data_IF_204655272949
#
_entry.id   IF_204655272949
#
_cell.length_a   1.000
_cell.length_b   1.000
_cell.length_c   1.000
_cell.angle_alpha   90.00
_cell.angle_beta   90.00
_cell.angle_gamma   90.00
#
_symmetry.space_group_name_H-M   'P 1'
#
loop_
_entity.id
_entity.type
_entity.pdbx_description
1 polymer ?
#
# COMPACT_ATOMS: atom_id res chain seq x y z
N UNK A 1 34.78 -13.81 -55.04
CA UNK A 1 33.43 -14.36 -54.52
C UNK A 1 33.61 -15.03 -53.15
N UNK A 2 33.41 -13.94 -52.28
CA UNK A 2 32.16 -14.90 -50.67
C UNK A 2 33.13 -15.23 -49.93
N UNK A 3 33.53 -14.61 -49.11
CA UNK A 3 33.66 -15.17 -47.53
C UNK A 3 32.12 -14.41 -46.71
N UNK A 4 31.61 -15.93 -47.43
CA UNK A 4 30.24 -15.54 -45.85
C UNK A 4 30.58 -15.99 -44.82
N UNK A 5 31.05 -14.77 -44.04
CA UNK A 5 30.77 -14.03 -42.14
C UNK A 5 29.01 -14.88 -42.27
N UNK A 6 29.39 -16.37 -41.21
CA UNK A 6 28.11 -16.61 -40.23
C UNK A 6 27.58 -15.42 -39.28
N UNK A 7 26.73 -14.81 -39.22
CA UNK A 7 26.53 -14.03 -38.09
C UNK A 7 25.42 -15.10 -37.18
N UNK A 8 26.03 -15.25 -35.88
CA UNK A 8 25.33 -15.58 -34.90
C UNK A 8 24.17 -14.94 -34.88
N UNK A 9 23.19 -14.80 -34.39
CA UNK A 9 22.06 -14.37 -34.00
C UNK A 9 22.22 -14.02 -32.55
N UNK A 10 21.94 -12.70 -31.86
CA UNK A 10 21.88 -12.41 -30.49
C UNK A 10 21.44 -13.46 -29.80
N UNK A 11 21.57 -13.58 -27.86
CA UNK A 11 20.37 -14.23 -27.55
C UNK A 11 18.99 -13.23 -27.27
N UNK A 12 18.22 -14.37 -27.27
CA UNK A 12 17.09 -13.00 -26.94
C UNK A 12 16.84 -12.80 -25.49
N UNK A 13 17.25 -11.15 -25.28
CA UNK A 13 16.78 -10.56 -23.76
C UNK A 13 15.70 -10.89 -23.10
N UNK A 14 16.25 -11.76 -22.48
CA UNK A 14 14.78 -12.07 -21.99
C UNK A 14 14.77 -11.16 -20.65
N UNK A 15 13.58 -10.17 -20.92
CA UNK A 15 13.41 -8.89 -19.82
C UNK A 15 12.33 -10.06 -18.76
N UNK A 16 13.25 -10.34 -18.07
CA UNK A 16 12.37 -11.04 -17.02
C UNK A 16 11.87 -9.91 -15.96
N UNK A 17 10.74 -8.91 -16.22
CA UNK A 17 10.39 -8.18 -15.51
C UNK A 17 9.62 -8.88 -13.85
N UNK A 18 11.20 -8.64 -12.85
CA UNK A 18 10.58 -8.94 -11.31
C UNK A 18 9.41 -8.34 -11.19
N UNK A 19 8.56 -8.64 -11.22
CA UNK A 19 6.71 -7.80 -10.99
C UNK A 19 7.56 -7.01 -9.40
N UNK A 20 7.25 -5.86 -9.80
CA UNK A 20 7.67 -4.69 -8.88
C UNK A 20 6.25 -4.56 -7.42
N UNK A 21 6.74 -4.95 -6.54
CA UNK A 21 5.42 -5.02 -5.34
C UNK A 21 5.58 -3.29 -4.85
N UNK A 22 4.80 -2.19 -5.67
CA UNK A 22 4.63 -0.85 -5.19
C UNK A 22 3.55 -0.79 -4.71
N UNK A 23 3.84 -0.29 -3.69
CA UNK A 23 2.71 0.10 -2.47
C UNK A 23 2.25 1.24 -3.06
N UNK A 24 0.56 1.74 -3.75
CA UNK A 24 0.71 3.39 -4.16
C UNK A 24 -0.42 3.56 -2.89
N UNK A 25 -0.74 5.11 -3.27
CA UNK A 25 -2.04 5.49 -2.60
C UNK A 25 -2.57 6.65 -2.61
N UNK A 26 -3.71 6.87 -2.71
CA UNK A 26 -4.03 8.46 -3.54
C UNK A 26 -5.07 8.86 -2.75
N UNK A 27 -5.61 10.60 -2.76
CA UNK A 27 -5.25 11.54 -2.79
C UNK A 27 -3.82 11.21 -2.16
N UNK A 28 -2.87 12.16 -2.69
CA UNK A 28 -1.61 12.33 -1.80
C UNK A 28 -1.48 13.42 -1.22
N UNK A 29 -2.62 14.76 -1.09
CA UNK A 29 -2.72 15.58 -0.07
C UNK A 29 -4.28 15.69 -0.67
N UNK A 30 -5.16 15.83 0.50
CA UNK A 30 -6.54 16.56 0.77
C UNK A 30 -6.51 17.45 2.06
N UNK A 31 -7.17 18.71 1.39
CA UNK A 31 -7.57 19.20 2.30
C UNK A 31 -9.20 19.54 2.36
N UNK A 32 -9.73 19.53 3.69
CA UNK A 32 -11.22 18.91 4.23
C UNK A 32 -11.59 20.10 5.38
N UNK A 33 -12.43 20.35 5.49
CA UNK A 33 -13.25 21.60 6.46
C UNK A 33 -13.64 20.56 7.75
N UNK A 34 -13.82 20.55 8.46
CA UNK A 34 -14.34 20.20 10.17
C UNK A 34 -15.54 20.00 9.91
N UNK A 35 -15.78 18.07 9.88
CA UNK A 35 -16.89 17.47 10.26
C UNK A 35 -17.38 17.05 8.74
N UNK A 36 -16.19 17.18 7.50
CA UNK A 36 -15.88 16.36 6.40
C UNK A 36 -15.73 15.07 6.42
N UNK A 37 -15.47 13.90 5.64
CA UNK A 37 -15.12 12.55 5.54
C UNK A 37 -14.22 12.49 4.75
N UNK A 38 -12.46 11.61 5.18
CA UNK A 38 -11.63 11.81 4.48
C UNK A 38 -11.33 10.50 3.86
N UNK A 39 -11.16 10.18 2.45
CA UNK A 39 -11.21 9.00 1.88
C UNK A 39 -9.40 8.90 1.70
N UNK A 40 -9.11 7.87 1.61
CA UNK A 40 -7.75 7.73 0.82
C UNK A 40 -7.62 5.97 0.79
N UNK A 41 -7.51 6.12 -0.44
CA UNK A 41 -6.91 4.85 -1.31
C UNK A 41 -5.52 4.08 -1.08
N UNK A 42 -5.29 2.40 -0.93
CA UNK A 42 -4.07 2.05 -0.91
C UNK A 42 -4.29 0.86 -1.44
N UNK A 43 -3.49 0.80 -2.70
CA UNK A 43 -3.21 -0.44 -3.62
C UNK A 43 -2.12 -1.05 -3.25
N UNK A 44 -2.15 -2.16 -2.51
CA UNK A 44 -0.64 -3.01 -2.17
C UNK A 44 0.29 -3.47 -3.64
N UNK A 45 -0.56 -3.35 -4.62
CA UNK A 45 0.14 -3.95 -6.09
C UNK A 45 0.01 -5.14 -6.51
N UNK A 46 1.11 -6.20 -6.18
CA UNK A 46 0.36 -7.91 -6.21
C UNK A 46 0.60 -8.08 -5.13
N UNK A 47 0.77 -7.56 -3.76
CA UNK A 47 0.37 -8.27 -2.45
C UNK A 47 -1.32 -8.66 -2.16
N UNK A 48 -1.33 -10.05 -2.03
CA UNK A 48 -3.07 -9.96 -1.72
C UNK A 48 -2.50 -10.30 0.07
N UNK A 49 -2.58 -9.39 0.85
CA UNK A 49 -2.42 -9.58 2.35
C UNK A 49 -2.95 -8.46 2.93
N UNK A 50 -2.67 -8.50 4.50
CA UNK A 50 -3.12 -7.26 5.52
C UNK A 50 -2.46 -5.84 5.02
N UNK A 51 -3.96 -5.44 5.32
CA UNK A 51 -2.99 -3.95 4.85
C UNK A 51 -2.70 -3.11 6.52
N UNK A 52 -1.74 -2.43 7.00
CA UNK A 52 -1.52 -1.64 8.17
C UNK A 52 -1.87 -0.26 8.05
N UNK A 53 -1.99 0.43 8.58
CA UNK A 53 -2.61 1.95 8.62
C UNK A 53 -1.80 2.40 9.91
N UNK A 54 -1.13 3.49 9.42
CA UNK A 54 -0.48 4.66 10.38
C UNK A 54 -0.70 5.62 9.63
N UNK A 55 -0.49 6.94 11.20
CA UNK A 55 -0.94 8.21 11.12
C UNK A 55 1.02 8.97 11.85
N UNK A 56 0.86 9.87 10.87
CA UNK A 56 2.29 10.38 11.50
C UNK A 56 1.87 12.37 11.75
N UNK A 57 2.37 12.63 12.43
CA UNK A 57 1.68 14.19 13.15
C UNK A 57 3.83 14.65 12.40
N UNK A 58 3.89 15.33 11.26
CA UNK A 58 5.19 15.91 11.28
C UNK A 58 6.25 15.96 12.33
N UNK A 59 6.98 15.16 12.49
CA UNK A 59 8.48 15.40 13.28
C UNK A 59 7.83 14.86 14.56
N UNK A 60 6.53 13.99 14.80
CA UNK A 60 6.26 12.58 15.60
C UNK A 60 6.78 11.51 15.01
N UNK A 61 6.37 10.78 16.35
CA UNK A 61 6.26 9.04 15.60
C UNK A 61 5.35 8.48 14.95
N UNK A 62 5.70 7.14 14.12
CA UNK A 62 4.45 6.69 13.69
C UNK A 62 3.86 5.89 14.63
N UNK A 63 2.20 6.63 14.94
CA UNK A 63 0.85 5.73 15.70
C UNK A 63 0.48 4.52 14.75
N UNK A 64 0.46 3.68 14.88
CA UNK A 64 -0.66 2.28 14.45
C UNK A 64 -1.97 2.79 14.67
N UNK A 65 -2.72 2.82 13.59
CA UNK A 65 -4.30 3.34 13.64
C UNK A 65 -5.13 2.05 13.36
N UNK A 66 -5.29 1.15 12.48
CA UNK A 66 -5.91 0.21 12.45
C UNK A 66 -5.04 -0.51 11.65
N UNK A 67 -5.57 -2.51 11.42
CA UNK A 67 -4.54 -3.13 10.42
C UNK A 67 -6.51 -3.84 10.09
N UNK A 68 -6.49 -4.11 8.37
CA UNK A 68 -7.59 -4.86 8.24
C UNK A 68 -7.12 -5.88 7.15
N UNK A 69 -7.95 -6.85 7.19
CA UNK A 69 -7.56 -8.24 5.74
C UNK A 69 -8.93 -8.13 5.34
N UNK A 70 -9.25 -8.39 4.21
CA UNK A 70 -10.41 -8.73 3.09
C UNK A 70 -11.12 -9.94 3.44
N UNK A 71 -10.68 -10.42 4.07
CA UNK A 71 -11.61 -11.60 4.61
C UNK A 71 -12.15 -11.76 6.03
N UNK A 72 -11.58 -10.81 7.02
CA UNK A 72 -12.52 -10.10 8.22
C UNK A 72 -13.60 -9.11 8.46
N UNK A 73 -14.55 -9.49 9.28
CA UNK A 73 -15.62 -8.50 8.99
C UNK A 73 -15.27 -6.93 9.67
N UNK A 74 -14.40 -6.66 10.34
CA UNK A 74 -14.11 -5.82 10.64
C UNK A 74 -12.43 -5.29 11.12
N UNK A 75 -11.81 -4.08 10.92
CA UNK A 75 -10.35 -3.86 11.25
C UNK A 75 -10.29 -3.76 12.70
N UNK A 76 -9.08 -4.23 13.24
CA UNK A 76 -8.39 -4.06 14.58
C UNK A 76 -7.65 -2.46 14.42
N UNK A 77 -8.60 -2.16 15.98
CA UNK A 77 -7.65 -0.90 15.98
C UNK A 77 -6.18 -1.07 17.03
N UNK A 78 -5.63 0.41 16.84
CA UNK A 78 -4.27 0.68 17.57
C UNK A 78 -5.27 1.54 18.48
N UNK A 79 -3.98 1.57 19.62
CA UNK A 79 -4.74 2.33 21.13
C UNK A 79 -5.07 3.62 21.45
N UNK A 80 -6.10 4.56 21.58
CA UNK A 80 -6.51 5.64 20.86
C UNK A 80 -7.14 5.84 19.99
N UNK A 81 -7.37 4.68 18.83
CA UNK A 81 -8.04 4.71 17.42
C UNK A 81 -9.21 3.95 17.78
N UNK A 82 -10.62 4.17 17.25
CA UNK A 82 -11.98 3.28 17.06
C UNK A 82 -12.75 3.84 16.27
N UNK A 83 -13.91 2.78 15.81
CA UNK A 83 -14.83 3.14 14.85
C UNK A 83 -15.50 4.20 16.12
N UNK A 84 -16.74 5.39 15.29
CA UNK A 84 -16.57 5.17 13.96
C UNK A 84 -15.69 6.20 13.17
N UNK A 85 -14.79 6.81 13.88
CA UNK A 85 -13.98 7.79 13.72
C UNK A 85 -13.12 7.29 12.18
N UNK A 86 -12.33 5.98 13.10
CA UNK A 86 -11.65 5.75 11.51
C UNK A 86 -12.43 4.20 11.08
N UNK A 87 -11.81 3.78 9.81
CA UNK A 87 -12.51 2.76 9.67
C UNK A 87 -12.35 2.09 7.92
N UNK A 88 -11.80 1.20 8.17
CA UNK A 88 -11.22 0.81 6.76
C UNK A 88 -12.31 -0.59 5.93
N UNK A 89 -12.00 -0.26 4.76
CA UNK A 89 -12.79 -0.81 3.98
C UNK A 89 -11.98 -1.60 2.70
N UNK A 90 -12.28 -2.05 1.76
CA UNK A 90 -11.85 -2.51 0.68
C UNK A 90 -12.86 -3.07 -0.90
N UNK A 91 -11.98 -3.08 -1.87
CA UNK A 91 -12.45 -2.67 -2.99
C UNK A 91 -12.19 -4.45 -4.05
N UNK A 92 -10.89 -4.74 -3.20
CA UNK A 92 -10.84 -6.13 -3.85
C UNK A 92 -9.12 -6.75 -2.90
N UNK A 93 -8.90 -7.94 -3.35
CA UNK A 93 -8.13 -8.53 -2.14
C UNK A 93 -6.20 -7.71 -2.00
N UNK A 94 -6.61 -6.43 -2.83
CA UNK A 94 -5.10 -6.10 -2.44
C UNK A 94 -5.44 -4.35 -2.87
N UNK A 95 -6.86 -4.00 -2.97
CA UNK A 95 -7.12 -2.82 -3.00
C UNK A 95 -7.84 -2.02 -1.27
N UNK A 96 -7.34 -1.15 -0.26
CA UNK A 96 -7.63 -1.09 0.59
C UNK A 96 -8.77 0.93 0.33
N UNK A 97 -9.48 1.07 1.51
CA UNK A 97 -9.42 2.44 1.84
C UNK A 97 -9.20 2.59 3.36
N UNK A 98 -8.48 3.52 3.31
CA UNK A 98 -8.97 4.38 5.33
C UNK A 98 -9.87 5.12 4.87
N UNK A 99 -10.66 5.52 5.73
CA UNK A 99 -12.05 6.55 5.95
C UNK A 99 -11.83 6.87 7.39
N UNK A 100 -12.36 8.33 7.35
CA UNK A 100 -11.75 9.16 8.37
C UNK A 100 -12.65 9.98 9.01
N UNK A 101 -13.72 10.00 9.43
CA UNK A 101 -15.26 10.48 9.97
C UNK A 101 -15.10 11.85 10.31
N UNK A 102 -15.57 12.53 10.44
CA UNK A 102 -16.08 13.71 11.16
C UNK A 102 -14.37 14.64 11.45
N UNK A 103 -13.98 14.56 10.30
CA UNK A 103 -12.33 15.30 10.44
C UNK A 103 -12.09 16.68 11.30
N UNK A 104 -11.50 16.75 12.22
CA UNK A 104 -10.76 17.82 12.78
C UNK A 104 -9.77 18.13 12.94
N UNK A 105 -9.24 19.24 13.44
CA UNK A 105 -7.56 19.94 13.43
C UNK A 105 -6.83 18.94 13.60
N UNK A 106 -6.76 17.82 14.92
CA UNK A 106 -5.99 17.30 15.37
C UNK A 106 -6.09 15.57 14.45
N UNK A 107 -7.10 15.54 13.51
CA UNK A 107 -6.70 14.68 12.61
C UNK A 107 -5.69 15.31 11.20
N UNK A 108 -5.13 16.45 11.41
CA UNK A 108 -4.28 16.67 10.21
C UNK A 108 -2.76 16.04 10.30
N UNK A 109 -2.42 14.81 9.66
CA UNK A 109 -1.05 14.41 9.63
C UNK A 109 -0.98 13.27 8.41
N UNK A 110 0.39 13.30 8.35
CA UNK A 110 0.45 12.21 7.06
C UNK A 110 -0.18 10.49 7.69
N UNK A 111 -1.34 10.19 6.77
CA UNK A 111 -1.58 8.91 6.58
C UNK A 111 -0.54 8.47 5.87
N UNK A 112 -0.37 6.71 6.20
CA UNK A 112 0.20 6.28 4.85
C UNK A 112 -0.57 4.46 4.98
N UNK A 113 -0.30 3.79 4.31
CA UNK A 113 -0.36 2.09 4.56
C UNK A 113 0.46 1.53 4.49
N UNK A 114 0.80 0.30 4.76
CA UNK A 114 2.30 -0.81 4.70
C UNK A 114 1.46 -2.13 4.52
N UNK A 115 2.20 -3.19 4.12
CA UNK A 115 2.11 -4.15 4.24
C UNK A 115 3.02 -5.46 3.95
N UNK A 116 3.25 -5.99 4.64
CA UNK A 116 4.47 -7.21 4.20
C UNK A 116 4.10 -8.50 3.07
N UNK A 117 5.39 -7.82 2.50
CA UNK A 117 5.45 -8.89 0.94
C UNK A 117 6.12 -10.43 1.70
N UNK A 118 5.47 -10.96 1.36
CA UNK A 118 6.00 -12.90 1.86
C UNK A 118 6.75 -13.24 0.83
N UNK A 119 6.34 -12.64 -0.81
CA UNK A 119 6.81 -13.12 -2.00
C UNK A 119 8.51 -13.47 -2.39
N UNK A 120 8.84 -12.97 -1.44
CA UNK A 120 10.55 -13.21 -1.34
C UNK A 120 11.08 -14.27 -0.86
N UNK A 121 10.77 -15.11 -2.36
CA UNK A 121 11.72 -16.38 -2.07
C UNK A 121 12.78 -16.30 -3.07
N UNK A 122 14.10 -15.72 -2.00
CA UNK A 122 15.67 -15.56 -2.78
C UNK A 122 16.07 -16.87 -2.60
N UNK A 123 15.76 -17.86 -4.03
CA UNK A 123 16.46 -18.78 -3.94
C UNK A 123 18.23 -18.35 -3.89
N UNK A 124 19.22 -18.50 -2.91
CA UNK A 124 20.35 -17.97 -3.33
C UNK A 124 20.92 -19.37 -3.28
N UNK A 125 21.37 -19.60 -4.75
CA UNK A 125 22.87 -20.77 -4.50
C UNK A 125 24.13 -20.34 -4.84
N UNK A 126 24.92 -20.59 -3.45
CA UNK A 126 26.22 -20.48 -3.87
C UNK A 126 26.63 -20.96 -4.51
#
# INVERSE_FOLDING_TARGET
MNENSVETPPPPLLLSSVGVTVVTQKPPVVTLRKGETATMDCNLGTVINTVYWYKQIPGGLPQFVLYFYHSYSSPTYGSGFSSPKFTSTHQSQSDYHLIINNVEEGDSAVYYCKTWDSSVNEYVSQ
#
